data_IF_460495996465
#
_entry.id   IF_460495996465
#
_cell.length_a   1.000
_cell.length_b   1.000
_cell.length_c   1.000
_cell.angle_alpha   90.00
_cell.angle_beta   90.00
_cell.angle_gamma   90.00
#
_symmetry.space_group_name_H-M   'P 1'
#
loop_
_entity.id
_entity.type
_entity.pdbx_description
1 polymer ?
#
# COMPACT_ATOMS: atom_id res chain seq x y z
N UNK A 1 25.48 -21.12 -7.89
CA UNK A 1 26.22 -20.19 -8.08
C UNK A 1 25.53 -18.47 -8.40
N UNK A 2 25.13 -18.45 -9.58
CA UNK A 2 24.65 -16.92 -10.84
C UNK A 2 24.03 -16.32 -9.97
N UNK A 3 22.82 -17.35 -9.14
CA UNK A 3 21.62 -16.56 -8.77
C UNK A 3 22.14 -15.89 -7.38
N UNK A 4 23.05 -16.24 -6.31
CA UNK A 4 23.90 -16.00 -5.35
C UNK A 4 24.46 -14.54 -5.81
N UNK A 5 25.11 -14.63 -7.02
CA UNK A 5 26.01 -13.30 -7.46
C UNK A 5 24.58 -12.02 -7.89
N UNK A 6 24.00 -12.51 -8.21
CA UNK A 6 22.44 -11.48 -8.38
C UNK A 6 21.67 -10.97 -7.47
N UNK A 7 21.49 -11.94 -6.29
CA UNK A 7 21.21 -11.13 -5.49
C UNK A 7 21.34 -9.98 -4.66
N UNK A 8 22.94 -9.31 -4.43
CA UNK A 8 23.12 -8.08 -3.71
C UNK A 8 22.44 -7.08 -4.63
N UNK A 9 22.53 -7.12 -5.79
CA UNK A 9 22.08 -6.03 -6.72
C UNK A 9 20.71 -5.72 -6.60
N UNK A 10 19.75 -6.78 -6.42
CA UNK A 10 18.40 -6.38 -5.92
C UNK A 10 18.14 -5.45 -5.03
N UNK A 11 19.06 -4.98 -4.43
CA UNK A 11 18.70 -4.23 -2.87
C UNK A 11 17.54 -4.94 -2.22
N UNK A 12 17.12 -5.82 -2.70
CA UNK A 12 15.98 -6.33 -1.75
C UNK A 12 16.43 -7.20 -0.36
N UNK A 13 16.31 -6.37 1.24
CA UNK A 13 16.80 -6.83 2.08
C UNK A 13 15.89 -8.34 2.45
N UNK A 14 14.49 -8.25 2.21
CA UNK A 14 13.94 -9.36 2.22
C UNK A 14 14.28 -10.24 1.86
N UNK A 15 14.22 -10.25 0.18
CA UNK A 15 14.95 -11.78 -0.57
C UNK A 15 16.14 -12.13 -0.17
N UNK A 16 17.03 -11.61 0.88
CA UNK A 16 18.69 -11.78 1.20
C UNK A 16 17.84 -12.62 2.45
N UNK A 17 16.63 -12.15 3.37
CA UNK A 17 16.94 -12.75 4.59
C UNK A 17 16.20 -14.03 4.18
N UNK A 18 14.74 -14.40 3.13
CA UNK A 18 14.10 -15.36 2.55
C UNK A 18 15.81 -16.12 1.97
N UNK A 19 16.41 -16.29 1.36
CA UNK A 19 17.50 -17.22 0.56
C UNK A 19 17.98 -17.47 1.89
N UNK A 20 18.76 -16.71 3.03
CA UNK A 20 19.49 -17.13 3.55
C UNK A 20 18.75 -18.33 4.71
N UNK A 21 17.60 -17.98 5.11
CA UNK A 21 17.09 -19.13 6.09
C UNK A 21 16.44 -20.32 4.83
N UNK A 22 15.94 -20.03 4.03
CA UNK A 22 15.98 -20.95 3.32
C UNK A 22 17.25 -22.39 2.65
N UNK A 23 17.84 -21.66 2.55
CA UNK A 23 19.09 -22.44 2.30
C UNK A 23 19.48 -23.28 3.55
N UNK A 24 19.88 -22.10 4.64
CA UNK A 24 20.10 -23.04 5.81
C UNK A 24 19.10 -24.00 6.56
N UNK A 25 17.76 -23.94 6.16
CA UNK A 25 16.74 -25.17 6.42
C UNK A 25 17.22 -25.93 5.83
N UNK A 26 17.18 -26.31 4.59
CA UNK A 26 17.61 -27.45 3.23
C UNK A 26 19.00 -28.01 3.57
N UNK A 27 20.03 -26.86 4.24
CA UNK A 27 21.13 -27.75 4.51
C UNK A 27 21.08 -28.22 5.93
N UNK A 28 20.35 -27.94 6.85
CA UNK A 28 20.07 -28.43 7.87
C UNK A 28 19.33 -29.49 7.73
N UNK A 29 18.37 -30.02 6.97
CA UNK A 29 17.25 -31.18 7.02
C UNK A 29 18.78 -32.32 5.73
N UNK A 30 19.14 -31.90 4.75
CA UNK A 30 20.04 -32.78 4.37
C UNK A 30 21.26 -33.10 5.12
N UNK A 31 21.44 -32.89 6.03
CA UNK A 31 22.64 -32.76 6.91
C UNK A 31 22.30 -34.55 7.58
N UNK A 32 23.87 -35.11 7.69
CA UNK A 32 24.01 -36.44 8.17
C UNK A 32 23.78 -36.29 9.30
N UNK A 33 22.88 -36.74 10.53
CA UNK A 33 22.59 -36.74 11.74
C UNK A 33 23.61 -37.67 12.35
N UNK A 34 24.25 -38.32 11.55
CA UNK A 34 25.14 -39.24 12.26
C UNK A 34 26.87 -38.45 12.49
N UNK A 35 27.11 -38.21 11.41
CA UNK A 35 27.72 -37.57 11.11
C UNK A 35 28.07 -36.08 11.70
N UNK A 36 27.14 -35.48 11.73
CA UNK A 36 26.83 -34.01 12.68
C UNK A 36 27.06 -34.03 14.16
N UNK A 37 26.53 -35.05 14.53
CA UNK A 37 26.92 -35.55 16.11
C UNK A 37 28.21 -35.78 16.26
N UNK A 38 28.71 -36.40 15.22
CA UNK A 38 30.46 -36.61 15.53
C UNK A 38 31.42 -35.68 15.82
N UNK A 39 31.11 -34.94 14.29
CA UNK A 39 31.70 -33.47 14.33
C UNK A 39 31.17 -32.40 15.26
N UNK A 40 29.91 -32.38 15.52
CA UNK A 40 29.57 -31.71 17.15
C UNK A 40 30.07 -31.78 18.41
N UNK A 41 30.18 -32.76 18.86
CA UNK A 41 30.76 -33.53 19.94
C UNK A 41 32.59 -33.20 19.60
N UNK A 42 32.91 -33.03 18.78
CA UNK A 42 34.64 -33.52 18.43
C UNK A 42 35.08 -31.85 18.36
N UNK A 43 34.24 -30.97 17.76
CA UNK A 43 34.43 -29.14 17.45
C UNK A 43 33.31 -28.08 18.02
N UNK A 44 32.37 -28.70 19.20
CA UNK A 44 31.67 -27.63 19.93
C UNK A 44 31.64 -26.32 20.10
N UNK A 45 33.32 -26.31 20.61
CA UNK A 45 33.95 -24.93 20.88
C UNK A 45 34.00 -24.17 19.66
N UNK A 46 34.33 -24.67 18.95
CA UNK A 46 34.49 -24.16 17.21
C UNK A 46 33.03 -23.46 16.82
N UNK A 47 32.46 -24.72 16.67
CA UNK A 47 31.18 -24.39 15.94
C UNK A 47 30.13 -23.11 16.88
N UNK A 48 29.85 -23.09 18.14
CA UNK A 48 29.94 -22.24 19.05
C UNK A 48 30.36 -20.93 18.63
N UNK A 49 31.85 -20.75 18.76
CA UNK A 49 32.31 -19.40 18.50
C UNK A 49 32.15 -19.12 16.97
N UNK A 50 32.30 -19.99 15.97
CA UNK A 50 31.83 -19.89 14.22
C UNK A 50 30.45 -19.13 14.53
N UNK A 51 29.41 -19.61 14.96
CA UNK A 51 28.15 -19.39 15.06
C UNK A 51 27.81 -18.02 15.66
N UNK A 52 28.23 -17.81 17.11
CA UNK A 52 28.24 -15.95 17.69
C UNK A 52 29.49 -15.45 16.46
N UNK A 53 30.64 -15.49 15.70
CA UNK A 53 30.44 -15.00 15.20
C UNK A 53 29.68 -14.30 13.95
N UNK A 54 29.33 -15.29 13.18
CA UNK A 54 28.04 -15.49 12.49
C UNK A 54 27.29 -14.36 12.95
N UNK A 55 26.57 -14.62 13.86
CA UNK A 55 25.42 -13.78 14.52
C UNK A 55 25.77 -12.47 14.59
N UNK A 56 27.27 -12.60 15.24
CA UNK A 56 27.81 -10.82 15.04
C UNK A 56 27.64 -10.41 14.22
N UNK A 57 28.21 -10.90 12.89
CA UNK A 57 28.23 -10.25 11.37
C UNK A 57 26.60 -10.03 10.84
N UNK A 58 25.49 -11.02 11.37
CA UNK A 58 24.29 -10.47 10.33
C UNK A 58 23.91 -9.71 11.47
N UNK A 59 24.11 -9.54 13.23
CA UNK A 59 23.60 -8.46 13.84
C UNK A 59 24.04 -7.08 13.43
N UNK A 60 25.71 -6.36 13.15
CA UNK A 60 26.00 -5.49 12.36
C UNK A 60 25.26 -5.10 11.43
N UNK A 61 25.34 -6.29 9.91
CA UNK A 61 24.77 -6.07 9.03
C UNK A 61 23.14 -5.88 8.89
N UNK A 62 22.54 -6.48 9.74
CA UNK A 62 20.58 -6.00 9.90
C UNK A 62 21.32 -4.79 10.50
N UNK A 63 21.89 -3.86 11.37
CA UNK A 63 22.00 -2.81 12.12
C UNK A 63 22.05 -1.51 11.36
N UNK A 64 23.61 -1.81 9.99
CA UNK A 64 23.94 -1.18 9.19
C UNK A 64 22.45 -0.81 8.02
N UNK A 65 21.92 -2.08 7.65
CA UNK A 65 20.84 -1.81 6.55
C UNK A 65 19.77 -1.24 7.21
N UNK A 66 19.59 -1.05 8.61
CA UNK A 66 18.47 -0.29 9.38
C UNK A 66 18.68 1.47 9.52
N UNK A 67 20.34 1.42 9.41
CA UNK A 67 20.66 3.02 9.88
C UNK A 67 21.02 3.37 8.38
N UNK A 68 20.67 2.78 7.21
CA UNK A 68 20.90 3.19 5.41
C UNK A 68 19.63 3.70 5.35
N UNK A 69 18.31 3.08 5.87
CA UNK A 69 17.47 3.60 5.59
C UNK A 69 16.35 3.34 6.91
N UNK A 70 16.17 4.56 7.48
CA UNK A 70 15.45 4.57 8.80
C UNK A 70 13.90 4.47 7.98
N UNK A 71 13.74 5.41 7.67
CA UNK A 71 11.88 5.60 7.37
C UNK A 71 11.40 4.64 6.68
N UNK A 72 12.03 3.88 5.90
CA UNK A 72 11.60 2.71 5.12
C UNK A 72 11.38 1.39 6.24
N UNK A 73 12.03 1.46 7.45
CA UNK A 73 11.72 0.61 8.37
C UNK A 73 10.57 0.98 9.17
N UNK A 74 10.86 2.32 9.53
CA UNK A 74 9.98 3.05 10.63
C UNK A 74 8.47 3.11 10.11
N UNK A 75 8.06 3.29 8.53
CA UNK A 75 7.06 3.66 7.59
C UNK A 75 6.20 2.17 7.73
N UNK A 76 7.27 1.04 7.55
CA UNK A 76 6.47 -0.77 7.53
C UNK A 76 6.03 -0.82 8.84
N UNK A 77 6.65 -0.15 9.94
CA UNK A 77 5.96 -0.58 11.45
C UNK A 77 5.03 0.13 11.65
N UNK A 78 4.76 1.31 11.20
CA UNK A 78 3.53 2.19 11.34
C UNK A 78 2.45 1.96 10.33
N UNK A 79 2.96 1.23 9.28
CA UNK A 79 1.43 0.51 8.37
C UNK A 79 1.05 -0.85 8.43
N UNK A 80 2.10 -1.40 9.92
CA UNK A 80 1.60 -2.90 9.96
C UNK A 80 0.11 -2.20 11.17
N UNK A 81 0.86 -1.58 12.67
CA UNK A 81 0.16 -0.82 13.21
C UNK A 81 -0.89 -0.61 13.24
N UNK A 82 -1.21 0.30 11.99
CA UNK A 82 -2.64 0.65 11.42
C UNK A 82 -3.29 -0.49 10.93
N UNK A 83 -3.10 -1.18 9.99
CA UNK A 83 -3.11 -2.49 9.18
C UNK A 83 -3.99 -3.54 10.40
N UNK A 84 -3.02 -3.69 11.67
CA UNK A 84 -3.80 -4.47 13.13
C UNK A 84 -5.18 -3.99 13.33
N UNK A 85 -5.07 -2.36 13.71
CA UNK A 85 -5.79 -1.33 13.68
C UNK A 85 -7.07 -2.30 13.01
N UNK A 86 -6.67 -1.74 11.62
CA UNK A 86 -7.75 -2.00 10.80
C UNK A 86 -8.30 -3.67 10.94
N UNK A 87 -7.84 -4.55 11.16
CA UNK A 87 -8.23 -6.07 11.22
C UNK A 87 -9.30 -5.50 12.73
N UNK A 88 -8.66 -5.24 13.83
CA UNK A 88 -9.21 -5.59 15.08
C UNK A 88 -10.84 -4.70 14.80
N UNK A 89 -11.33 -3.75 13.78
CA UNK A 89 -12.45 -3.08 13.75
C UNK A 89 -13.18 -4.19 12.44
N UNK A 90 -12.80 -4.67 11.64
CA UNK A 90 -13.02 -5.80 10.48
C UNK A 90 -12.44 -7.28 11.10
N UNK A 91 -12.55 -7.69 11.90
CA UNK A 91 -12.24 -8.93 12.22
C UNK A 91 -12.61 -10.24 10.79
N UNK A 92 -13.50 -10.19 10.39
CA UNK A 92 -14.33 -10.99 9.62
C UNK A 92 -13.98 -10.54 8.03
N UNK A 93 -13.07 -9.46 8.20
CA UNK A 93 -12.46 -8.80 6.55
C UNK A 93 -13.47 -7.77 6.09
N UNK A 94 -12.55 -7.13 5.12
CA UNK A 94 -13.31 -5.88 4.47
C UNK A 94 -13.29 -5.88 2.76
N UNK A 95 -14.93 -6.13 2.60
CA UNK A 95 -15.16 -5.93 1.59
C UNK A 95 -14.54 -5.48 0.24
N UNK A 96 -14.17 -4.21 0.51
CA UNK A 96 -14.01 -2.98 -0.41
C UNK A 96 -12.13 -3.44 -0.39
N UNK A 97 -11.43 -4.39 0.49
CA UNK A 97 -9.85 -4.57 0.24
C UNK A 97 -9.36 -3.52 1.73
N UNK A 98 -7.68 -3.81 1.24
CA UNK A 98 -6.70 -3.07 2.06
C UNK A 98 -7.02 -1.68 2.09
N UNK A 99 -7.23 -0.99 0.80
CA UNK A 99 -6.80 0.28 0.75
C UNK A 99 -7.65 1.29 1.40
N UNK A 100 -9.31 1.15 1.52
CA UNK A 100 -10.12 1.35 2.27
C UNK A 100 -10.24 1.91 3.99
N UNK A 101 -10.06 0.14 4.18
CA UNK A 101 -9.76 0.17 5.52
C UNK A 101 -8.71 0.55 6.40
N UNK A 102 -7.49 -0.13 5.47
CA UNK A 102 -5.95 1.15 6.01
C UNK A 102 -6.18 2.64 6.47
N UNK A 103 -6.70 3.41 5.33
CA UNK A 103 -7.10 5.10 4.82
C UNK A 103 -7.90 4.95 6.03
N UNK A 104 -9.28 4.41 6.56
CA UNK A 104 -10.39 4.79 7.82
C UNK A 104 -9.38 4.65 8.98
N UNK A 105 -8.44 3.66 9.08
CA UNK A 105 -7.71 3.23 10.75
C UNK A 105 -6.72 4.32 10.77
N UNK A 106 -6.11 4.45 9.29
CA UNK A 106 -5.22 5.68 9.84
C UNK A 106 -6.16 7.26 9.71
N UNK A 107 -6.89 7.51 9.10
CA UNK A 107 -7.39 8.72 9.83
C UNK A 107 -7.94 9.05 10.63
N UNK A 108 -8.90 8.01 11.43
CA UNK A 108 -9.22 7.61 12.68
C UNK A 108 -7.87 7.58 13.67
N UNK A 109 -6.59 7.78 13.64
CA UNK A 109 -5.25 7.47 14.30
C UNK A 109 -5.45 8.47 14.30
N UNK A 110 -4.64 9.43 13.76
CA UNK A 110 -4.18 10.74 13.06
C UNK A 110 -5.30 12.01 13.94
N UNK A 111 -6.92 11.63 13.33
CA UNK A 111 -7.45 12.34 14.17
C UNK A 111 -7.45 12.47 15.85
N UNK A 112 -7.21 11.01 16.54
CA UNK A 112 -7.44 11.20 17.80
C UNK A 112 -6.30 12.20 18.56
N UNK A 113 -4.97 12.56 17.74
CA UNK A 113 -4.17 13.61 18.23
C UNK A 113 -3.13 13.33 19.45
N UNK A 114 -2.89 11.86 18.76
CA UNK A 114 -2.28 10.80 20.22
C UNK A 114 -1.15 9.97 19.61
N UNK A 115 -0.45 10.87 18.75
CA UNK A 115 0.90 10.22 17.67
C UNK A 115 1.93 10.95 17.62
N UNK A 116 3.14 10.13 17.63
CA UNK A 116 4.41 9.90 17.51
C UNK A 116 5.16 11.13 16.18
N UNK A 117 5.54 12.43 16.22
CA UNK A 117 5.80 12.96 15.43
C UNK A 117 6.59 12.51 14.14
N UNK A 118 7.15 11.13 14.81
CA UNK A 118 8.24 9.91 13.55
C UNK A 118 6.89 9.66 12.96
N UNK A 119 5.42 8.69 13.30
CA UNK A 119 4.45 8.26 12.68
C UNK A 119 4.22 9.44 11.89
N UNK A 120 3.58 10.61 11.90
CA UNK A 120 3.59 11.77 11.40
C UNK A 120 4.46 11.32 9.82
N UNK A 121 5.34 12.05 10.05
CA UNK A 121 6.53 11.56 8.79
C UNK A 121 6.40 10.55 7.95
N UNK A 122 6.59 9.44 8.89
CA UNK A 122 6.52 8.18 7.56
C UNK A 122 4.95 7.53 7.31
N UNK A 123 4.14 8.44 7.39
CA UNK A 123 2.52 8.19 6.73
C UNK A 123 3.02 8.26 5.35
N UNK A 124 1.98 7.29 5.32
CA UNK A 124 1.17 7.33 3.53
C UNK A 124 0.27 6.36 3.55
N UNK A 125 -0.07 6.55 2.08
CA UNK A 125 -1.08 5.97 1.23
C UNK A 125 -0.90 4.56 0.52
N UNK A 126 -0.56 3.45 1.58
CA UNK A 126 0.17 2.26 0.88
C UNK A 126 -1.10 1.63 -0.10
N UNK A 127 -0.60 0.93 -1.12
CA UNK A 127 -1.73 0.03 -1.15
C UNK A 127 -2.01 -1.38 -1.13
N UNK A 128 -0.85 -1.89 -0.52
CA UNK A 128 -0.73 -2.74 -0.20
C UNK A 128 0.04 -3.10 1.39
N UNK A 129 -0.36 -4.31 2.06
CA UNK A 129 -0.07 -4.24 2.98
C UNK A 129 1.33 -4.23 3.96
N UNK A 130 2.57 -4.64 2.70
CA UNK A 130 3.78 -5.10 2.62
C UNK A 130 4.01 -6.11 3.70
N UNK A 131 2.82 -6.43 3.58
CA UNK A 131 2.77 -8.19 4.43
C UNK A 131 1.94 -8.87 4.13
N UNK A 132 1.46 -9.87 3.49
CA UNK A 132 1.09 -11.07 2.71
C UNK A 132 -0.32 -11.39 3.95
N UNK A 133 -0.12 -11.80 5.07
CA UNK A 133 -0.24 -12.61 6.42
C UNK A 133 -1.75 -11.59 6.92
N UNK A 134 -0.91 -10.49 6.67
CA UNK A 134 -2.09 -9.43 7.30
C UNK A 134 -3.18 -8.73 6.46
N UNK A 135 -2.52 -8.48 4.79
CA UNK A 135 -3.19 -8.00 4.04
C UNK A 135 -4.64 -9.27 3.93
N UNK A 136 -4.04 -10.64 3.58
CA UNK A 136 -5.33 -11.53 3.55
C UNK A 136 -6.41 -11.54 5.36
N UNK A 137 -5.60 -11.64 6.21
CA UNK A 137 -6.23 -11.47 7.12
C UNK A 137 -7.62 -9.84 7.64
N UNK A 138 -7.09 -8.85 6.76
CA UNK A 138 -7.97 -7.27 6.76
C UNK A 138 -9.16 -7.94 5.28
N UNK A 139 -8.62 -8.66 4.56
CA UNK A 139 -9.29 -8.48 3.29
C UNK A 139 -10.70 -9.48 3.73
N UNK A 140 -10.17 -10.52 3.68
CA UNK A 140 -10.50 -12.01 3.82
C UNK A 140 -10.93 -12.45 5.08
N UNK A 141 -10.59 -11.45 6.35
CA UNK A 141 -10.95 -11.88 7.56
C UNK A 141 -9.66 -12.86 8.24
N UNK A 142 -9.44 -12.42 9.64
CA UNK A 142 -8.61 -13.81 10.45
C UNK A 142 -8.75 -15.11 10.04
N UNK A 143 -9.58 -15.57 10.41
CA UNK A 143 -10.40 -17.25 10.17
C UNK A 143 -9.78 -17.51 8.87
N UNK A 144 -9.84 -16.69 7.58
CA UNK A 144 -9.52 -17.42 5.82
C UNK A 144 -8.10 -17.26 6.53
N UNK A 145 -7.28 -16.25 6.95
CA UNK A 145 -5.71 -16.21 7.26
C UNK A 145 -4.90 -17.44 7.93
N UNK A 146 -5.95 -17.68 8.81
CA UNK A 146 -5.94 -18.95 9.42
C UNK A 146 -5.87 -20.46 8.59
N UNK A 147 -7.07 -20.75 8.27
CA UNK A 147 -7.30 -22.11 7.19
C UNK A 147 -6.16 -21.63 6.10
N UNK A 148 -5.53 -20.47 5.38
CA UNK A 148 -4.74 -20.65 4.82
C UNK A 148 -3.19 -21.17 5.27
N UNK A 149 -2.97 -21.00 6.01
CA UNK A 149 -1.86 -20.95 6.54
C UNK A 149 -2.07 -22.70 7.25
N UNK A 150 -3.30 -23.00 7.67
CA UNK A 150 -2.94 -24.53 7.88
C UNK A 150 -2.53 -25.10 6.63
N UNK A 151 -3.41 -25.02 5.50
CA UNK A 151 -2.72 -25.45 4.42
C UNK A 151 -1.54 -25.40 4.24
N UNK A 152 -0.76 -24.38 4.07
CA UNK A 152 0.11 -24.01 3.78
C UNK A 152 1.16 -24.85 4.75
N UNK A 153 0.78 -25.13 5.97
CA UNK A 153 1.84 -25.55 7.17
C UNK A 153 1.54 -27.39 6.52
N UNK A 154 0.30 -27.59 6.16
CA UNK A 154 -0.44 -29.38 5.58
C UNK A 154 0.46 -29.54 4.84
N UNK A 155 0.81 -29.05 3.55
CA UNK A 155 1.37 -29.09 2.72
C UNK A 155 3.23 -29.15 2.92
N UNK A 156 3.69 -28.38 3.98
CA UNK A 156 5.24 -28.19 4.43
C UNK A 156 5.26 -29.95 4.67
N UNK A 157 4.53 -30.08 5.83
CA UNK A 157 4.45 -31.11 6.76
C UNK A 157 4.61 -31.91 5.59
N UNK A 158 3.96 -32.64 4.63
CA UNK A 158 3.59 -33.77 3.56
C UNK A 158 5.17 -33.13 2.85
N UNK A 159 5.17 -32.41 2.31
CA UNK A 159 6.72 -32.38 1.66
C UNK A 159 7.55 -32.47 2.38
N UNK A 160 8.13 -32.73 4.02
CA UNK A 160 8.53 -33.26 4.73
C UNK A 160 9.06 -34.40 5.09
N UNK A 161 7.61 -34.79 5.04
CA UNK A 161 7.35 -36.85 4.93
C UNK A 161 8.08 -37.26 3.99
N UNK A 162 7.78 -36.75 3.21
CA UNK A 162 8.65 -37.25 1.23
C UNK A 162 9.54 -36.86 1.19
N UNK A 163 10.41 -35.95 1.72
CA UNK A 163 11.82 -35.61 1.83
C UNK A 163 12.08 -34.83 1.28
N UNK A 164 11.31 -33.77 0.55
CA UNK A 164 11.23 -33.24 -0.46
C UNK A 164 11.63 -32.01 -0.42
N UNK A 165 12.62 -31.81 0.32
CA UNK A 165 13.14 -30.31 1.47
C UNK A 165 14.08 -29.42 -0.01
N UNK A 166 14.28 -29.74 -1.07
CA UNK A 166 14.48 -28.42 -1.67
C UNK A 166 13.05 -27.65 -2.41
N UNK A 167 12.03 -28.37 -2.41
CA UNK A 167 11.02 -27.92 -2.62
C UNK A 167 10.15 -26.95 -1.47
N UNK A 168 10.17 -27.51 -0.51
CA UNK A 168 10.10 -27.18 1.10
C UNK A 168 11.20 -25.83 1.31
N UNK A 169 12.23 -25.84 0.73
CA UNK A 169 12.67 -24.75 1.10
C UNK A 169 12.39 -23.79 0.30
N UNK A 170 12.01 -23.67 -1.11
CA UNK A 170 11.59 -22.91 -2.26
C UNK A 170 10.04 -22.22 -1.51
N UNK A 171 9.63 -23.14 -0.95
CA UNK A 171 8.17 -22.71 -0.12
C UNK A 171 8.55 -21.88 1.03
N UNK A 172 9.26 -22.29 1.52
CA UNK A 172 9.90 -21.76 3.27
C UNK A 172 10.52 -19.92 2.68
N UNK A 173 11.19 -20.06 1.28
CA UNK A 173 11.61 -18.90 0.93
C UNK A 173 10.49 -17.71 1.10
N UNK A 174 9.53 -18.53 -0.18
CA UNK A 174 8.93 -17.68 -0.56
C UNK A 174 7.62 -17.05 0.71
N UNK A 175 7.53 -18.05 1.72
CA UNK A 175 6.48 -17.43 3.24
C UNK A 175 7.62 -16.67 3.91
N UNK A 176 8.91 -16.56 4.11
CA UNK A 176 9.52 -15.54 4.40
C UNK A 176 9.44 -14.37 3.50
N UNK A 177 9.56 -14.45 2.38
CA UNK A 177 9.76 -12.96 1.32
C UNK A 177 8.42 -12.35 1.32
N UNK A 178 6.85 -12.91 1.75
CA UNK A 178 5.71 -12.57 2.21
C UNK A 178 5.56 -11.81 3.14
N UNK A 179 6.34 -12.35 4.38
CA UNK A 179 6.22 -11.36 5.92
C UNK A 179 6.42 -9.99 5.76
N UNK A 180 7.36 -9.78 4.49
CA UNK A 180 7.68 -8.25 4.59
C UNK A 180 7.89 -7.77 2.98
N UNK A 181 6.87 -8.29 1.70
CA UNK A 181 6.72 -7.60 0.46
C UNK A 181 5.49 -8.09 0.36
N UNK A 182 5.15 -8.02 -0.89
CA UNK A 182 3.82 -8.71 -1.63
C UNK A 182 3.79 -8.98 -3.02
N UNK A 183 4.41 -10.42 -2.69
CA UNK A 183 4.68 -11.80 -3.92
C UNK A 183 3.21 -11.96 -4.41
N UNK A 184 2.51 -12.23 -3.63
CA UNK A 184 0.78 -12.47 -3.71
C UNK A 184 -0.01 -11.69 -4.93
N UNK A 185 0.75 -10.02 -5.00
CA UNK A 185 0.34 -9.34 -6.05
C UNK A 185 0.85 -9.14 -7.39
N UNK A 186 1.90 -10.45 -7.73
CA UNK A 186 2.28 -10.59 -9.23
C UNK A 186 2.17 -12.22 -9.42
N UNK A 187 1.56 -12.26 -10.54
CA UNK A 187 1.18 -13.53 -11.27
C UNK A 187 2.59 -14.52 -10.98
N UNK A 188 3.04 -14.16 -11.63
CA UNK A 188 4.62 -15.01 -11.37
C UNK A 188 5.03 -16.23 -10.07
N UNK A 189 4.45 -14.97 -9.05
CA UNK A 189 4.58 -15.21 -7.84
C UNK A 189 3.40 -16.70 -6.92
N UNK A 190 2.32 -15.95 -7.78
CA UNK A 190 0.98 -16.88 -7.62
C UNK A 190 1.23 -18.05 -8.02
N UNK A 191 1.62 -18.09 -9.23
CA UNK A 191 2.01 -19.22 -10.25
C UNK A 191 2.87 -20.14 -9.32
N UNK A 192 4.16 -19.58 -9.12
CA UNK A 192 5.23 -20.35 -8.57
C UNK A 192 4.66 -21.03 -6.87
N UNK A 193 4.20 -20.00 -6.43
CA UNK A 193 3.35 -20.68 -4.91
C UNK A 193 2.50 -21.84 -5.07
N UNK A 194 1.42 -21.72 -6.42
CA UNK A 194 0.61 -22.86 -6.48
C UNK A 194 1.85 -24.00 -7.56
N UNK A 195 2.35 -23.97 -7.91
CA UNK A 195 3.20 -24.82 -8.33
C UNK A 195 3.99 -25.74 -7.20
N UNK A 196 4.35 -24.75 -5.78
CA UNK A 196 5.12 -25.19 -5.31
C UNK A 196 4.22 -25.89 -3.82
N UNK A 197 2.96 -25.37 -3.56
CA UNK A 197 2.43 -26.17 -2.95
C UNK A 197 2.25 -27.94 -3.50
N UNK A 198 1.65 -27.70 -4.64
CA UNK A 198 1.41 -29.39 -5.44
C UNK A 198 2.60 -29.73 -5.54
N UNK A 199 3.77 -29.72 -5.48
CA UNK A 199 5.03 -30.16 -5.71
C UNK A 199 5.26 -30.85 -4.06
N UNK A 200 4.76 -29.86 -3.28
CA UNK A 200 4.66 -30.62 -1.98
C UNK A 200 3.86 -31.62 -1.25
N UNK A 201 2.81 -31.65 -1.91
CA UNK A 201 1.61 -32.64 -1.68
C UNK A 201 1.31 -34.06 -2.70
N UNK A 202 1.76 -33.87 -3.97
CA UNK A 202 1.90 -34.98 -5.21
C UNK A 202 2.69 -36.06 -4.05
N UNK A 203 1.44 -37.53 -4.91
CA UNK A 203 2.43 -38.69 -4.27
C UNK A 203 1.79 -39.01 -2.30
N UNK A 204 0.91 -37.73 -1.90
CA UNK A 204 0.12 -38.51 -0.55
C UNK A 204 -1.21 -38.30 -1.35
N UNK A 205 -2.02 -39.33 -0.39
CA UNK A 205 -3.57 -39.03 -0.46
C UNK A 205 -4.28 -38.19 -0.55
N UNK A 206 -3.78 -37.94 1.50
CA UNK A 206 -4.37 -36.12 1.47
C UNK A 206 -3.67 -34.99 0.80
N UNK A 207 -2.31 -35.22 -0.08
CA UNK A 207 -1.97 -34.20 -0.98
C UNK A 207 -2.71 -33.78 -2.05
N UNK A 208 -3.44 -35.25 -2.63
CA UNK A 208 -3.64 -35.23 -4.23
C UNK A 208 -5.17 -34.27 -3.67
N UNK A 209 -5.95 -34.27 -2.75
CA UNK A 209 -7.22 -33.68 -2.21
C UNK A 209 -6.88 -32.40 -2.03
N UNK A 210 -6.26 -32.54 -1.78
CA UNK A 210 -5.72 -30.38 -1.27
C UNK A 210 -5.12 -30.06 -3.11
N UNK A 211 -4.20 -30.56 -3.34
CA UNK A 211 -3.78 -30.41 -5.04
C UNK A 211 -5.84 -29.92 -5.65
N UNK A 212 -6.57 -31.19 -5.58
CA UNK A 212 -7.56 -31.08 -6.15
C UNK A 212 -8.54 -29.91 -5.91
N UNK A 213 -8.68 -29.35 -4.71
CA UNK A 213 -9.31 -27.97 -3.71
C UNK A 213 -8.77 -26.98 -4.54
N UNK A 214 -7.55 -26.72 -4.82
CA UNK A 214 -7.13 -25.40 -5.30
C UNK A 214 -6.96 -25.61 -6.82
N UNK A 215 -6.95 -26.81 -7.15
CA UNK A 215 -7.85 -26.35 -8.69
C UNK A 215 -9.05 -26.61 -8.68
N UNK A 216 -10.30 -26.59 -8.21
CA UNK A 216 -10.94 -26.44 -8.47
C UNK A 216 -11.59 -25.37 -7.87
N UNK A 217 -10.87 -24.53 -6.63
CA UNK A 217 -10.88 -22.75 -6.35
C UNK A 217 -10.63 -22.20 -7.75
N UNK A 218 -9.34 -22.48 -8.87
CA UNK A 218 -8.96 -21.93 -9.74
C UNK A 218 -9.72 -21.68 -11.00
N UNK A 219 -10.60 -23.04 -11.13
CA UNK A 219 -11.24 -23.53 -12.24
C UNK A 219 -12.91 -22.58 -11.77
N UNK A 220 -13.33 -22.51 -10.65
CA UNK A 220 -14.59 -21.88 -10.74
C UNK A 220 -14.92 -20.68 -9.64
N UNK A 221 -13.21 -19.86 -10.27
CA UNK A 221 -13.20 -18.49 -9.78
C UNK A 221 -13.11 -17.79 -11.06
N UNK A 222 -13.53 -18.27 -12.42
CA UNK A 222 -13.83 -18.09 -13.86
C UNK A 222 -12.66 -16.87 -14.17
N UNK A 223 -11.14 -17.27 -13.62
CA UNK A 223 -10.73 -15.46 -13.61
C UNK A 223 -9.71 -15.81 -14.94
N UNK A 224 -9.84 -16.46 -15.75
CA UNK A 224 -8.81 -16.28 -17.22
C UNK A 224 -9.81 -15.40 -18.12
N UNK A 225 -11.04 -15.46 -17.99
CA UNK A 225 -12.01 -15.03 -19.46
C UNK A 225 -11.95 -13.08 -18.82
N UNK A 226 -12.57 -13.09 -17.56
CA UNK A 226 -11.96 -11.79 -17.33
C UNK A 226 -10.59 -11.54 -16.63
N UNK A 227 -9.55 -11.67 -16.81
CA UNK A 227 -8.47 -11.26 -17.08
C UNK A 227 -8.07 -10.69 -18.68
N UNK A 228 -8.94 -11.25 -19.33
CA UNK A 228 -8.61 -11.08 -20.70
C UNK A 228 -9.13 -9.36 -21.16
N UNK A 229 -10.29 -9.41 -20.78
CA UNK A 229 -10.74 -8.48 -20.61
C UNK A 229 -10.28 -7.43 -19.69
N UNK A 230 -10.15 -7.23 -18.90
CA UNK A 230 -9.42 -6.22 -18.17
C UNK A 230 -8.01 -6.25 -18.42
N UNK A 231 -7.17 -6.73 -19.00
CA UNK A 231 -5.82 -6.55 -19.29
C UNK A 231 -6.04 -5.44 -20.65
N UNK A 232 -7.25 -5.65 -21.51
CA UNK A 232 -7.12 -4.83 -22.85
C UNK A 232 -7.78 -3.92 -22.78
N UNK A 233 -8.95 -3.73 -21.16
CA UNK A 233 -9.05 -2.67 -21.12
C UNK A 233 -8.04 -1.41 -19.94
N UNK A 234 -7.05 -1.72 -19.45
CA UNK A 234 -5.98 -1.52 -19.28
C UNK A 234 -4.90 -1.02 -20.00
N UNK A 235 -5.21 -1.42 -21.42
CA UNK A 235 -4.07 -1.07 -22.28
C UNK A 235 -5.17 -0.14 -22.94
N UNK A 236 -6.21 0.42 -23.24
CA UNK A 236 -7.03 1.65 -23.35
C UNK A 236 -7.25 2.48 -22.50
N UNK A 237 -6.71 1.82 -21.11
CA UNK A 237 -6.62 3.28 -20.45
C UNK A 237 -5.17 3.80 -20.49
N UNK A 238 -4.21 2.80 -20.90
CA UNK A 238 -3.42 3.79 -21.31
C UNK A 238 -3.10 5.18 -21.96
N UNK A 239 -3.90 4.61 -23.03
CA UNK A 239 -4.29 5.38 -24.07
C UNK A 239 -5.08 6.87 -24.20
N UNK A 240 -6.14 6.72 -23.20
CA UNK A 240 -7.08 7.25 -22.56
C UNK A 240 -6.25 8.49 -21.52
N UNK A 241 -5.25 8.36 -20.92
CA UNK A 241 -4.47 8.25 -20.06
C UNK A 241 -3.98 9.80 -20.72
N UNK A 242 -3.49 9.52 -22.11
CA UNK A 242 -2.66 10.46 -22.85
C UNK A 242 -3.80 11.56 -23.10
N UNK A 243 -4.94 11.44 -23.51
CA UNK A 243 -5.75 12.37 -23.52
C UNK A 243 -6.06 13.18 -22.28
N UNK A 244 -6.08 12.48 -21.48
CA UNK A 244 -6.19 13.32 -19.76
C UNK A 244 -5.21 13.93 -19.14
N UNK A 245 -3.87 13.82 -19.42
CA UNK A 245 -2.46 14.39 -19.65
C UNK A 245 -2.93 15.70 -20.48
N UNK A 246 -3.18 14.97 -21.83
CA UNK A 246 -2.50 16.45 -22.53
C UNK A 246 -4.01 17.64 -22.59
N UNK A 247 -4.64 17.46 -21.07
CA UNK A 247 -6.03 18.60 -21.02
C UNK A 247 -7.15 18.50 -21.83
N UNK A 248 -7.06 17.40 -22.91
CA UNK A 248 -8.33 17.15 -23.44
C UNK A 248 -9.49 16.36 -22.76
N UNK A 249 -10.08 17.15 -21.65
CA UNK A 249 -10.74 16.43 -20.51
C UNK A 249 -12.28 15.86 -21.26
N UNK A 250 -12.95 16.12 -22.43
CA UNK A 250 -13.62 15.77 -23.25
C UNK A 250 -13.80 14.64 -23.67
N UNK A 251 -12.71 13.99 -24.39
CA UNK A 251 -12.17 13.64 -25.05
C UNK A 251 -11.74 12.01 -24.13
N UNK A 252 -10.85 12.44 -23.17
CA UNK A 252 -10.91 11.81 -22.04
C UNK A 252 -12.24 10.77 -21.31
N UNK A 253 -12.91 11.49 -20.79
CA UNK A 253 -14.33 11.11 -20.48
C UNK A 253 -14.71 10.23 -20.93
N UNK A 254 -15.14 10.75 -22.44
CA UNK A 254 -15.93 9.59 -23.44
C UNK A 254 -15.30 8.63 -23.54
N UNK A 255 -13.86 8.62 -23.36
CA UNK A 255 -12.99 7.49 -22.96
C UNK A 255 -13.17 6.27 -22.30
N UNK A 256 -13.03 7.15 -20.44
CA UNK A 256 -13.26 6.43 -19.63
C UNK A 256 -15.01 5.72 -19.13
N UNK A 257 -15.41 6.43 -20.12
CA UNK A 257 -17.43 6.14 -20.13
C UNK A 257 -17.45 4.68 -20.26
N UNK A 258 -16.58 4.46 -22.00
CA UNK A 258 -16.94 3.08 -22.25
C UNK A 258 -15.80 2.00 -21.47
N UNK A 259 -14.67 2.29 -20.59
CA UNK A 259 -13.71 1.30 -20.02
C UNK A 259 -14.57 1.23 -18.68
N UNK A 260 -15.35 2.05 -17.81
CA UNK A 260 -15.66 2.04 -16.36
C UNK A 260 -16.48 0.30 -16.70
N UNK A 261 -17.39 -0.34 -17.02
CA UNK A 261 -17.71 -1.33 -16.46
C UNK A 261 -16.95 -2.20 -16.76
N UNK A 262 -15.36 -2.68 -17.63
CA UNK A 262 -14.21 -3.26 -16.93
C UNK A 262 -13.34 -2.84 -15.83
N UNK A 263 -13.55 -1.04 -15.62
CA UNK A 263 -12.25 -0.73 -14.48
C UNK A 263 -12.78 -0.36 -13.26
N UNK A 264 -14.42 -0.54 -12.99
CA UNK A 264 -14.74 -0.01 -12.12
C UNK A 264 -14.53 -0.26 -10.30
N UNK A 265 -13.43 -1.44 -10.44
CA UNK A 265 -13.38 -1.35 -9.15
C UNK A 265 -11.68 -1.59 -9.12
N UNK A 266 -10.93 -0.48 -10.12
CA UNK A 266 -9.18 0.53 -9.92
C UNK A 266 -9.61 1.64 -8.92
N UNK A 267 -9.35 1.12 -8.05
CA UNK A 267 -9.17 3.30 -7.76
C UNK A 267 -8.62 4.13 -8.35
N UNK A 268 -7.20 3.68 -9.26
CA UNK A 268 -6.40 4.83 -9.46
C UNK A 268 -7.06 5.31 -10.96
N UNK A 269 -7.64 4.05 -11.56
CA UNK A 269 -8.77 4.39 -12.83
C UNK A 269 -9.74 5.35 -12.57
N UNK A 270 -10.62 5.25 -11.12
CA UNK A 270 -11.75 5.72 -11.17
C UNK A 270 -11.28 7.41 -10.46
N UNK A 271 -10.34 7.56 -9.52
CA UNK A 271 -9.53 8.85 -9.69
C UNK A 271 -9.66 9.44 -10.75
N UNK A 272 -8.61 9.04 -12.10
CA UNK A 272 -8.25 9.89 -13.13
C UNK A 272 -9.69 10.06 -13.78
N UNK A 273 -11.12 9.34 -13.70
CA UNK A 273 -12.00 9.61 -14.56
C UNK A 273 -12.81 10.65 -13.81
N UNK A 274 -12.93 10.52 -12.10
CA UNK A 274 -13.71 11.82 -11.77
C UNK A 274 -12.70 13.24 -11.78
N UNK A 275 -10.92 12.89 -11.60
CA UNK A 275 -10.53 14.31 -11.51
C UNK A 275 -10.54 14.86 -13.00
N UNK A 276 -10.69 13.90 -13.92
CA UNK A 276 -10.94 14.37 -15.80
C UNK A 276 -12.32 15.23 -15.95
N UNK A 277 -13.57 14.46 -15.13
CA UNK A 277 -14.73 15.23 -14.86
C UNK A 277 -14.90 16.31 -14.05
N UNK A 278 -13.94 16.23 -12.88
CA UNK A 278 -13.81 17.79 -12.42
C UNK A 278 -13.37 18.90 -13.23
N UNK A 279 -12.12 18.63 -13.81
CA UNK A 279 -11.56 19.55 -15.09
C UNK A 279 -12.32 20.02 -16.04
N UNK A 280 -13.74 19.45 -16.26
CA UNK A 280 -14.55 19.52 -17.21
C UNK A 280 -15.96 20.31 -16.77
N UNK A 281 -15.79 20.60 -15.08
CA UNK A 281 -16.64 21.22 -14.80
C UNK A 281 -17.64 20.45 -13.97
N UNK A 282 -18.09 19.18 -14.63
CA UNK A 282 -19.09 18.54 -13.89
C UNK A 282 -18.87 17.59 -13.08
N UNK A 283 -19.24 18.53 -11.68
CA UNK A 283 -18.83 17.96 -10.19
C UNK A 283 -19.38 17.11 -9.58
N UNK A 284 -21.09 16.67 -9.93
CA UNK A 284 -21.54 16.22 -8.94
C UNK A 284 -20.95 14.62 -9.88
N UNK A 285 -21.23 14.83 -11.36
CA UNK A 285 -20.53 13.20 -12.18
C UNK A 285 -18.85 12.80 -10.87
N UNK A 286 -18.27 13.61 -11.27
CA UNK A 286 -16.91 13.53 -10.70
C UNK A 286 -16.85 13.08 -9.17
N UNK A 287 -17.86 13.83 -8.44
CA UNK A 287 -18.47 13.16 -7.10
C UNK A 287 -18.39 12.28 -6.64
N UNK A 288 -18.93 11.45 -7.70
CA UNK A 288 -19.77 10.11 -7.62
C UNK A 288 -18.74 8.90 -8.10
N UNK A 289 -18.19 9.25 -8.83
CA UNK A 289 -17.15 8.39 -9.52
C UNK A 289 -15.78 8.21 -8.52
N UNK A 290 -15.45 9.40 -7.77
CA UNK A 290 -14.52 9.64 -6.59
C UNK A 290 -15.31 9.39 -5.00
N UNK A 291 -16.12 9.07 -5.33
CA UNK A 291 -16.82 8.33 -4.00
C UNK A 291 -16.47 6.49 -4.41
N UNK A 292 -17.27 6.32 -5.00
CA UNK A 292 -16.71 5.00 -5.51
C UNK A 292 -15.19 4.88 -5.72
N UNK A 293 -14.36 5.71 -6.10
CA UNK A 293 -12.89 5.44 -5.97
C UNK A 293 -12.30 5.11 -4.83
N UNK A 294 -12.68 5.60 -3.89
CA UNK A 294 -12.33 5.96 -2.18
C UNK A 294 -12.57 4.40 -1.63
N UNK A 295 -13.37 3.43 -2.18
CA UNK A 295 -13.57 2.62 -1.45
C UNK A 295 -12.07 1.41 -1.98
N UNK A 296 -11.79 1.93 -2.87
CA UNK A 296 -10.43 1.07 -3.50
C UNK A 296 -8.84 2.10 -3.63
N UNK A 297 -9.38 2.83 -3.30
CA UNK A 297 -8.09 3.77 -2.87
C UNK A 297 -8.07 4.61 -1.21
N UNK A 298 -7.00 4.92 -0.97
CA UNK A 298 -6.92 5.64 0.43
C UNK A 298 -5.96 6.76 0.10
N UNK A 299 -5.66 6.86 -1.27
CA UNK A 299 -4.97 8.48 -2.29
C UNK A 299 -5.94 9.67 -1.18
N UNK A 300 -4.85 10.56 -0.79
CA UNK A 300 -5.81 11.63 -0.18
C UNK A 300 -6.51 12.54 -0.94
N UNK A 301 -5.72 12.54 -2.14
CA UNK A 301 -6.30 13.24 -3.44
C UNK A 301 -7.63 13.28 -3.54
N UNK A 302 -7.79 12.34 -3.67
CA UNK A 302 -9.66 11.99 -3.57
C UNK A 302 -10.14 12.61 -2.53
N UNK A 303 -9.75 12.82 -1.89
CA UNK A 303 -11.03 13.51 -1.02
C UNK A 303 -11.02 14.95 -1.29
N UNK A 304 -9.56 15.76 -1.45
CA UNK A 304 -9.21 16.85 -1.78
C UNK A 304 -10.19 17.50 -3.10
N UNK A 305 -10.52 16.67 -4.07
CA UNK A 305 -11.46 16.32 -5.08
C UNK A 305 -12.06 16.80 -4.53
N UNK A 306 -13.04 15.86 -4.34
CA UNK A 306 -14.10 15.79 -3.97
C UNK A 306 -14.43 17.03 -3.17
N UNK A 307 -13.83 17.58 -2.24
CA UNK A 307 -13.95 19.00 -1.38
C UNK A 307 -14.03 20.34 -2.16
N UNK A 308 -13.23 20.29 -3.29
CA UNK A 308 -13.14 20.89 -4.35
C UNK A 308 -14.83 21.08 -5.31
N UNK A 309 -15.22 20.11 -5.65
CA UNK A 309 -16.55 20.02 -6.14
C UNK A 309 -17.39 20.26 -5.36
N UNK A 310 -17.33 20.03 -3.76
CA UNK A 310 -18.56 20.37 -2.85
C UNK A 310 -18.22 21.75 -3.26
N UNK A 311 -16.75 23.14 -2.84
CA UNK A 311 -17.33 24.24 -2.92
C UNK A 311 -17.53 24.98 -4.11
N UNK A 312 -17.23 24.09 -5.09
CA UNK A 312 -17.89 24.45 -6.49
C UNK A 312 -19.72 24.24 -6.76
N UNK A 313 -19.98 23.34 -5.84
CA UNK A 313 -21.56 23.48 -5.80
C UNK A 313 -21.93 24.29 -4.13
N UNK A 314 -21.00 25.55 -4.14
CA UNK A 314 -21.16 26.20 -2.92
C UNK A 314 -21.53 25.54 -1.09
N UNK A 315 -20.72 23.97 -1.61
CA UNK A 315 -21.47 23.32 -0.04
C UNK A 315 -20.49 23.59 0.85
N UNK A 316 -19.98 24.45 1.35
CA UNK A 316 -19.02 24.44 2.18
C UNK A 316 -18.55 23.90 3.56
N UNK A 317 -19.89 23.49 3.94
CA UNK A 317 -19.60 22.76 4.83
C UNK A 317 -19.68 21.30 4.43
N UNK A 318 -19.87 20.30 3.65
CA UNK A 318 -19.25 19.36 2.99
C UNK A 318 -17.75 19.57 2.35
N UNK A 319 -17.07 20.82 1.91
CA UNK A 319 -15.72 20.72 1.82
C UNK A 319 -14.83 20.77 2.23
N UNK A 320 -15.44 21.56 3.76
CA UNK A 320 -14.80 21.21 5.07
C UNK A 320 -14.21 19.88 5.83
N UNK A 321 -15.43 19.42 5.74
CA UNK A 321 -15.77 17.71 6.29
C UNK A 321 -14.19 17.26 5.14
N UNK A 322 -14.89 17.16 3.95
CA UNK A 322 -13.36 16.14 3.39
C UNK A 322 -11.86 16.76 3.12
N UNK A 323 -11.87 17.99 3.15
CA UNK A 323 -10.75 18.44 3.23
C UNK A 323 -9.80 18.58 4.86
N UNK A 324 -10.96 18.05 6.00
CA UNK A 324 -10.25 17.54 7.22
C UNK A 324 -10.20 16.27 7.15
N UNK A 325 -11.22 15.62 6.44
CA UNK A 325 -10.52 13.89 6.56
C UNK A 325 -9.28 13.94 5.99
N UNK A 326 -9.05 14.61 4.59
CA UNK A 326 -7.57 14.51 4.41
C UNK A 326 -6.25 15.07 5.37
N UNK A 327 -6.57 15.79 6.30
CA UNK A 327 -5.78 16.39 6.56
C UNK A 327 -5.33 15.03 7.93
N UNK A 328 -6.27 14.34 8.75
CA UNK A 328 -6.67 13.43 8.92
C UNK A 328 -5.89 12.05 8.41
N UNK A 329 -6.14 12.17 7.18
CA UNK A 329 -5.42 10.81 6.50
C UNK A 329 -4.17 11.20 6.64
N UNK A 330 -3.41 12.23 5.98
CA UNK A 330 -1.96 12.58 6.03
C UNK A 330 -1.67 13.71 6.65
N UNK A 331 -1.58 13.98 8.12
CA UNK A 331 -1.10 14.99 8.16
C UNK A 331 0.03 16.13 7.97
N UNK A 332 1.11 15.25 7.77
CA UNK A 332 2.47 15.83 7.33
C UNK A 332 2.34 16.52 5.59
N UNK A 333 0.84 16.24 4.97
CA UNK A 333 0.79 16.89 3.73
C UNK A 333 0.48 18.48 4.08
N UNK A 334 0.79 19.28 3.09
CA UNK A 334 0.52 20.72 3.41
C UNK A 334 -0.78 20.90 2.80
N UNK A 335 -0.49 20.13 1.58
CA UNK A 335 -2.20 20.87 0.67
C UNK A 335 -2.82 20.90 1.49
N UNK A 336 -3.98 20.02 1.81
CA UNK A 336 -5.28 20.08 2.35
C UNK A 336 -5.36 21.06 3.44
N UNK A 337 -4.01 21.61 4.06
CA UNK A 337 -3.95 23.00 4.91
C UNK A 337 -4.78 24.00 4.11
N UNK A 338 -3.58 24.46 2.99
CA UNK A 338 -3.66 25.05 1.83
C UNK A 338 -5.33 25.08 1.86
N UNK A 339 -6.05 23.98 0.84
CA UNK A 339 -7.17 24.05 0.43
C UNK A 339 -8.29 24.41 1.41
N UNK A 340 -8.33 24.51 3.11
CA UNK A 340 -8.86 24.85 4.11
C UNK A 340 -8.47 25.90 4.11
N UNK A 341 -7.48 26.63 4.07
CA UNK A 341 -7.40 28.48 4.26
C UNK A 341 -7.79 29.11 3.00
N UNK A 342 -7.84 28.51 1.76
CA UNK A 342 -8.59 29.11 1.03
C UNK A 342 -10.25 28.99 1.08
N UNK A 343 -10.96 27.83 1.36
CA UNK A 343 -12.23 27.86 1.92
C UNK A 343 -12.91 28.79 3.01
N UNK A 344 -11.66 29.10 3.83
CA UNK A 344 -11.99 29.93 5.31
C UNK A 344 -12.03 31.34 4.49
N UNK A 345 -11.18 31.31 3.46
CA UNK A 345 -11.36 33.09 2.88
C UNK A 345 -12.40 33.31 1.78
N UNK A 346 -12.99 32.32 1.44
CA UNK A 346 -14.42 32.39 0.78
C UNK A 346 -15.67 33.53 1.38
N UNK A 347 -15.83 34.68 0.34
CA UNK A 347 -16.84 35.74 0.96
C UNK A 347 -18.40 34.79 2.06
N UNK A 348 -19.04 34.06 1.19
CA UNK A 348 -19.87 33.48 2.24
C UNK A 348 -19.95 32.27 2.59
N UNK A 349 -18.29 31.86 2.90
CA UNK A 349 -17.63 31.04 4.42
C UNK A 349 -16.29 31.20 5.39
N UNK A 350 -16.49 32.70 5.33
CA UNK A 350 -15.31 33.29 6.25
C UNK A 350 -15.10 33.02 7.35
N UNK A 351 -14.20 32.52 8.12
CA UNK A 351 -13.79 32.10 9.13
C UNK A 351 -12.12 32.66 9.65
N UNK A 352 -12.38 33.97 10.33
CA UNK A 352 -10.39 34.24 10.60
C UNK A 352 -10.19 33.71 11.44
N UNK A 353 -10.36 33.08 12.36
CA UNK A 353 -9.50 31.78 13.51
C UNK A 353 -9.35 31.13 12.69
N UNK A 354 -10.27 30.30 12.07
CA UNK A 354 -10.17 28.93 11.40
C UNK A 354 -8.88 28.93 10.40
N UNK A 355 -9.28 30.29 9.62
CA UNK A 355 -7.92 30.52 8.32
C UNK A 355 -6.57 30.88 8.89
N UNK A 356 -6.62 31.96 10.39
CA UNK A 356 -5.36 31.95 10.92
C UNK A 356 -4.78 30.40 11.20
N UNK A 357 -5.47 29.52 11.68
CA UNK A 357 -4.89 28.32 12.32
C UNK A 357 -4.32 27.34 10.74
N UNK A 358 -4.83 27.62 9.81
CA UNK A 358 -5.16 26.70 8.46
C UNK A 358 -3.50 27.61 8.28
N UNK A 359 -3.40 28.91 7.97
CA UNK A 359 -2.37 29.70 7.37
C UNK A 359 -1.00 29.36 7.96
N UNK A 360 -1.03 29.48 9.63
CA UNK A 360 -0.16 28.70 10.31
C UNK A 360 0.54 27.51 10.27
N UNK A 361 -0.13 26.75 10.15
CA UNK A 361 -0.19 25.34 9.35
C UNK A 361 0.55 24.90 7.62
N UNK A 362 0.50 26.03 7.06
CA UNK A 362 0.97 26.23 5.55
C UNK A 362 2.27 26.92 5.69
N UNK A 363 2.63 27.65 6.25
CA UNK A 363 3.50 28.37 6.23
C UNK A 363 4.88 27.79 7.50
N UNK A 364 4.42 27.28 8.52
CA UNK A 364 5.36 26.01 9.50
C UNK A 364 5.35 25.02 9.29
N UNK A 365 4.48 24.09 8.85
CA UNK A 365 5.03 22.71 8.43
C UNK A 365 5.84 22.13 7.50
N UNK A 366 7.30 21.62 7.54
CA UNK A 366 8.18 20.87 7.12
C UNK A 366 7.31 20.08 5.65
N UNK A 367 7.68 20.13 4.87
CA UNK A 367 7.22 19.29 3.85
C UNK A 367 8.04 18.17 3.83
N UNK A 368 7.42 16.81 3.16
CA UNK A 368 8.41 15.70 2.81
C UNK A 368 9.55 16.00 1.75
N UNK A 369 9.04 16.37 0.82
CA UNK A 369 9.46 16.88 -0.18
C UNK A 369 9.15 18.55 -0.57
N UNK A 370 10.72 19.09 -0.77
CA UNK A 370 10.90 20.65 -1.29
C UNK A 370 9.86 20.72 -2.60
N UNK A 371 8.93 21.47 -3.02
CA UNK A 371 8.64 21.96 -4.39
C UNK A 371 8.20 23.53 -4.77
N UNK A 372 8.43 23.94 -6.03
CA UNK A 372 7.83 25.19 -6.30
C UNK A 372 6.34 25.45 -5.77
N UNK A 373 5.58 24.29 -5.88
CA UNK A 373 4.13 24.49 -5.51
C UNK A 373 3.67 24.98 -4.20
N UNK A 374 4.75 24.20 -3.67
CA UNK A 374 4.70 24.57 -1.88
C UNK A 374 4.99 25.99 -1.79
N UNK A 375 6.00 26.80 -2.13
CA UNK A 375 6.73 27.89 -2.48
C UNK A 375 5.30 28.65 -2.24
N UNK A 376 4.59 28.53 -3.84
CA UNK A 376 3.46 29.20 -4.18
C UNK A 376 2.72 29.24 -3.44
N UNK A 377 1.73 27.94 -2.73
CA UNK A 377 0.71 28.02 -1.84
C UNK A 377 0.79 28.94 -0.86
N UNK A 378 1.73 28.98 -0.27
CA UNK A 378 2.61 29.63 0.76
C UNK A 378 1.91 31.06 0.53
N UNK A 379 3.23 31.70 -0.86
CA UNK A 379 2.98 33.03 -0.67
C UNK A 379 1.54 33.65 -0.89
N UNK A 380 0.29 32.66 -1.80
CA UNK A 380 -0.75 32.90 -1.96
C UNK A 380 -1.58 32.94 -0.53
N UNK A 381 -1.40 32.08 0.39
CA UNK A 381 -1.61 31.95 1.72
C UNK A 381 -1.12 33.33 2.31
N UNK A 382 -0.06 34.10 1.99
CA UNK A 382 0.01 34.92 2.84
C UNK A 382 -0.17 36.18 2.06
N UNK A 383 -0.73 36.16 0.30
CA UNK A 383 -1.03 37.37 -0.04
C UNK A 383 -2.47 37.25 0.31
N UNK A 384 -3.36 35.83 0.25
CA UNK A 384 -4.83 35.87 0.65
C UNK A 384 -5.06 37.24 2.33
N UNK A 385 -4.14 36.37 3.21
CA UNK A 385 -3.87 37.15 4.77
C UNK A 385 -3.59 38.64 4.69
N UNK A 386 -2.67 39.15 3.60
CA UNK A 386 -2.27 40.83 3.48
C UNK A 386 -3.77 41.27 2.84
N UNK A 387 -4.21 40.93 1.80
CA UNK A 387 -6.10 40.90 1.59
C UNK A 387 -7.01 41.25 2.51
N UNK A 388 -6.97 39.85 3.55
CA UNK A 388 -7.83 40.41 4.25
C UNK A 388 -7.45 41.18 5.36
N UNK A 389 -6.25 41.93 5.57
CA UNK A 389 -6.68 43.05 6.41
C UNK A 389 -6.74 44.40 5.89
N UNK A 390 -6.74 44.31 4.39
CA UNK A 390 -6.80 45.62 3.37
C UNK A 390 -8.33 45.60 3.02
N UNK A 391 -8.94 44.66 3.17
CA UNK A 391 -10.67 44.95 3.06
C UNK A 391 -10.57 44.52 1.42
N UNK A 392 -9.39 44.08 0.23
CA UNK A 392 -9.71 44.44 -0.73
C UNK A 392 -10.19 42.75 -1.29
N UNK A 393 -11.07 42.57 -2.33
CA UNK A 393 -11.33 41.59 -2.75
C UNK A 393 -10.36 41.04 -4.03
N UNK A 394 -10.05 39.44 -3.92
CA UNK A 394 -9.02 38.86 -4.86
C UNK A 394 -10.01 37.92 -5.52
N UNK A 395 -9.92 37.65 -6.73
CA UNK A 395 -10.04 36.52 -7.93
C UNK A 395 -9.17 35.59 -7.57
N UNK A 396 -9.54 34.74 -7.22
CA UNK A 396 -8.41 33.24 -7.44
C UNK A 396 -8.36 32.79 -8.41
N UNK A 397 -6.96 32.60 -8.77
CA UNK A 397 -6.68 31.79 -9.95
C UNK A 397 -6.97 30.32 -9.93
N UNK A 398 -7.48 29.18 -10.58
CA UNK A 398 -7.51 27.39 -10.40
C UNK A 398 -6.45 27.10 -10.44
N UNK A 399 -5.77 27.33 -10.65
CA UNK A 399 -4.15 26.86 -11.97
C UNK A 399 -2.93 26.16 -11.08
N UNK A 400 -3.26 25.74 -9.85
CA UNK A 400 -1.67 24.88 -9.13
C UNK A 400 -2.25 23.95 -8.66
N UNK A 401 -2.28 23.34 -9.64
CA UNK A 401 -1.80 21.62 -9.14
C UNK A 401 -0.48 21.09 -8.95
N UNK A 402 0.11 20.50 -7.95
CA UNK A 402 0.83 20.20 -7.78
C UNK A 402 1.06 18.28 -8.35
N UNK A 403 1.91 18.20 -9.10
CA UNK A 403 2.42 16.49 -9.42
C UNK A 403 3.50 16.66 -8.57
N UNK A 404 2.39 15.60 -7.49
CA UNK A 404 2.97 14.80 -6.34
C UNK A 404 3.65 13.07 -6.75
#
# INVERSE_FOLDING_TARGET
MLILCVLPSTMSRSAWVAAAISCAWVAYMHRDKRKWSILWRRYKKRYVLWGAGIFLILSLAAAGMFFLKPDSALGRRFMWKMTCRAIAAHPWGCPTGFACAYGEAQSLYFASGNYASWEERVAGSPEYAFNEYLEVALTYGVAMCILVLFVIFGCLWIGVKLRRYGICGALISLLVFSFSSYPLHLPAFIVTAICLLLACGIGDVIGKYLVLCVCLVLWFGGYAEKWTQERDACRDWVNARILYRSGAYEAANRAYEKLYPSLRKKGAFLFEYGHSLHKSGRYDESFEYLDQARLYSNDPMILNIMGKNCQALHEYKCAEAFFLISVSRLPGRIYPYYLLAKLYSEPDYRDKDKFGDMKWNVLNRKPKVYSTAIEEMRREVEEIAENWDTGSSIICSDDVESEE
#
